data_IF_433332173832
#
_entry.id   IF_433332173832
#
_cell.length_a   1.000
_cell.length_b   1.000
_cell.length_c   1.000
_cell.angle_alpha   90.00
_cell.angle_beta   90.00
_cell.angle_gamma   90.00
#
_symmetry.space_group_name_H-M   'P 1'
#
loop_
_entity.id
_entity.type
_entity.pdbx_description
1 polymer ?
#
# COMPACT_ATOMS: atom_id res chain seq x y z
N UNK A 1 11.04 -16.54 18.58
CA UNK A 1 12.31 -16.76 17.56
C UNK A 1 12.20 -15.60 16.98
N UNK A 2 13.66 -14.58 16.37
CA UNK A 2 12.90 -13.13 15.47
C UNK A 2 12.95 -13.77 14.16
N UNK A 3 12.52 -13.17 13.39
CA UNK A 3 12.30 -13.43 11.77
C UNK A 3 13.53 -12.16 11.11
N UNK A 4 14.36 -12.58 10.15
CA UNK A 4 15.02 -11.65 9.41
C UNK A 4 14.98 -12.00 8.01
N UNK A 5 14.39 -11.02 7.57
CA UNK A 5 14.56 -11.25 5.65
C UNK A 5 15.03 -9.69 5.40
N UNK A 6 16.15 -10.20 4.28
CA UNK A 6 17.03 -9.36 3.76
C UNK A 6 16.42 -9.21 2.07
N UNK A 7 16.23 -8.28 1.25
CA UNK A 7 16.22 -8.43 0.42
C UNK A 7 16.95 -7.56 -0.26
N UNK A 8 17.41 -8.14 -1.75
CA UNK A 8 18.07 -6.84 -2.13
C UNK A 8 17.58 -5.98 -3.68
N UNK A 9 18.65 -5.12 -3.98
CA UNK A 9 17.54 -4.39 -5.03
C UNK A 9 16.44 -3.75 -5.18
N UNK A 10 15.98 -3.33 -3.96
CA UNK A 10 15.41 -2.38 -3.10
C UNK A 10 15.48 -0.65 -3.51
N UNK A 11 15.04 -0.01 -4.92
CA UNK A 11 15.31 1.30 -5.19
C UNK A 11 14.38 1.87 -4.32
N UNK A 12 14.61 3.18 -4.63
CA UNK A 12 14.22 4.07 -3.47
C UNK A 12 14.41 5.70 -4.01
N UNK A 13 13.43 6.36 -3.60
CA UNK A 13 13.53 7.62 -4.51
C UNK A 13 14.11 8.70 -3.87
N UNK A 14 14.19 8.69 -2.69
CA UNK A 14 14.35 9.90 -1.81
C UNK A 14 15.33 9.24 -0.91
N UNK A 15 16.54 10.30 -0.40
CA UNK A 15 17.35 9.98 0.58
C UNK A 15 17.12 8.85 1.23
N UNK A 16 18.26 8.11 2.20
CA UNK A 16 17.90 7.54 3.29
C UNK A 16 17.74 8.18 4.70
N UNK A 17 16.66 8.06 5.51
CA UNK A 17 17.28 8.72 6.79
C UNK A 17 18.08 7.99 8.08
N UNK A 18 18.44 8.77 8.70
CA UNK A 18 19.34 7.53 10.02
C UNK A 18 18.75 8.42 11.38
N UNK A 19 18.23 7.37 12.13
CA UNK A 19 17.97 7.63 13.59
C UNK A 19 18.65 7.10 14.35
N UNK A 20 19.07 7.33 15.32
CA UNK A 20 20.25 6.51 16.27
C UNK A 20 21.38 5.43 15.54
N UNK A 21 21.86 5.62 14.67
CA UNK A 21 22.48 5.47 14.08
C UNK A 21 21.97 4.25 13.20
N UNK A 22 20.71 3.82 12.72
CA UNK A 22 20.34 3.27 12.27
C UNK A 22 19.90 3.49 10.67
N UNK A 23 19.80 3.09 9.73
CA UNK A 23 20.06 3.72 8.34
C UNK A 23 18.19 3.15 8.16
N UNK A 24 17.74 4.01 7.15
CA UNK A 24 16.00 3.64 7.29
C UNK A 24 15.88 4.54 5.90
N UNK A 25 14.63 3.62 5.14
CA UNK A 25 14.37 4.33 3.77
C UNK A 25 13.01 5.32 4.28
N UNK A 26 12.88 6.51 3.93
CA UNK A 26 12.12 7.52 3.72
C UNK A 26 10.40 7.03 3.68
N UNK A 27 9.53 7.78 4.85
CA UNK A 27 8.48 7.27 5.21
C UNK A 27 7.56 7.71 4.01
N UNK A 28 8.21 8.43 2.47
CA UNK A 28 7.77 8.01 1.18
C UNK A 28 7.72 6.97 0.33
N UNK A 29 8.98 6.57 1.02
CA UNK A 29 9.70 5.43 0.06
C UNK A 29 8.94 4.15 0.77
N UNK A 30 8.77 3.87 2.34
CA UNK A 30 7.98 3.00 2.84
C UNK A 30 6.74 2.97 2.06
N UNK A 31 5.96 3.91 1.86
CA UNK A 31 4.62 4.05 1.47
C UNK A 31 4.55 3.55 0.37
N UNK A 32 5.38 3.92 -0.86
CA UNK A 32 5.60 2.96 -2.28
C UNK A 32 5.92 2.04 -1.98
N UNK A 33 6.06 1.50 -1.44
CA UNK A 33 6.91 -0.76 -1.25
C UNK A 33 5.16 -0.59 -0.63
N UNK A 34 4.39 0.06 0.24
CA UNK A 34 3.47 -0.29 0.71
C UNK A 34 2.47 -0.48 -0.41
N UNK A 35 2.21 0.89 -1.31
CA UNK A 35 1.23 0.47 -2.47
C UNK A 35 1.61 -0.51 -3.51
N UNK A 36 2.97 -1.07 -3.57
CA UNK A 36 3.30 -1.85 -4.52
C UNK A 36 2.97 -3.82 -3.64
N UNK A 37 3.03 -3.51 -2.29
CA UNK A 37 2.61 -4.74 -1.86
C UNK A 37 1.06 -4.97 -1.80
N UNK A 38 -0.02 -3.82 -1.69
CA UNK A 38 -1.09 -4.10 -1.22
C UNK A 38 -1.73 -4.06 -2.86
N UNK A 39 -1.22 -3.83 -3.61
CA UNK A 39 -1.53 -4.30 -4.88
C UNK A 39 -1.49 -5.97 -5.32
N UNK A 40 -0.81 -6.42 -4.59
CA UNK A 40 -0.78 -7.84 -4.65
C UNK A 40 -1.84 -8.71 -3.38
N UNK A 41 -1.37 -8.61 -2.13
CA UNK A 41 -1.82 -9.10 -1.29
C UNK A 41 -2.98 -8.26 -0.55
N UNK A 42 -3.34 -7.33 -0.97
CA UNK A 42 -4.43 -6.22 -0.17
C UNK A 42 -5.09 -6.68 1.25
N UNK A 43 -3.73 -6.45 2.23
CA UNK A 43 -4.24 -6.90 3.60
C UNK A 43 -4.19 -5.71 4.53
N UNK A 44 -4.98 -6.11 5.71
CA UNK A 44 -5.23 -5.16 6.48
C UNK A 44 -4.32 -4.27 7.22
N UNK A 45 -3.27 -4.90 7.47
CA UNK A 45 -2.03 -4.14 8.22
C UNK A 45 -1.58 -3.05 7.06
N UNK A 46 -1.81 -3.41 5.47
CA UNK A 46 -1.20 -2.06 4.64
C UNK A 46 -1.83 -1.15 4.30
N UNK A 47 -3.48 -1.29 4.48
CA UNK A 47 -3.96 -0.46 4.51
C UNK A 47 -3.93 0.94 5.79
N UNK A 48 -3.55 0.24 6.70
CA UNK A 48 -3.55 0.59 8.35
C UNK A 48 -2.26 1.55 8.30
N UNK A 49 -1.63 1.11 7.54
CA UNK A 49 0.13 1.82 7.28
C UNK A 49 0.26 2.89 6.12
N UNK A 50 -0.54 2.36 5.26
CA UNK A 50 -0.89 3.81 4.34
C UNK A 50 -1.78 4.43 4.59
N UNK A 51 -2.65 4.62 5.68
CA UNK A 51 -3.37 5.51 6.43
C UNK A 51 -2.71 5.93 7.15
N UNK A 52 -1.62 5.39 8.08
CA UNK A 52 -1.06 6.69 8.87
C UNK A 52 0.05 7.26 7.91
N UNK A 53 0.32 6.52 7.22
CA UNK A 53 1.79 7.55 6.56
C UNK A 53 0.50 8.67 5.36
N UNK A 54 -0.20 8.41 5.19
CA UNK A 54 -1.16 9.41 4.45
C UNK A 54 -1.56 10.66 5.37
N UNK A 55 -1.73 10.33 6.35
CA UNK A 55 -1.79 11.54 7.73
C UNK A 55 -0.66 13.02 7.24
N UNK A 56 0.57 12.31 6.69
CA UNK A 56 1.30 13.38 6.72
C UNK A 56 2.03 13.33 5.25
N UNK A 57 1.56 12.30 4.52
CA UNK A 57 2.04 12.30 2.96
C UNK A 57 0.42 12.21 1.99
N UNK A 58 0.07 12.70 1.44
CA UNK A 58 -1.03 12.70 0.68
C UNK A 58 -1.03 12.16 -0.44
N UNK A 59 -2.35 11.11 -0.48
CA UNK A 59 -2.26 9.90 -1.09
C UNK A 59 -1.97 10.59 -2.97
N UNK A 60 -2.06 11.30 -3.38
CA UNK A 60 -2.29 11.80 -4.04
C UNK A 60 -0.52 11.87 -4.70
N UNK A 61 0.00 12.55 -3.92
CA UNK A 61 1.74 12.66 -3.87
C UNK A 61 2.18 11.46 -3.76
N UNK A 62 1.93 10.59 -3.41
CA UNK A 62 2.36 9.37 -2.94
C UNK A 62 2.12 8.02 -3.96
N UNK A 63 0.93 8.76 -4.83
CA UNK A 63 0.63 8.25 -6.34
C UNK A 63 1.34 8.60 -7.64
N UNK A 64 1.84 9.95 -7.86
CA UNK A 64 2.75 10.81 -8.37
C UNK A 64 3.79 9.67 -8.33
N UNK A 65 4.33 9.56 -6.83
CA UNK A 65 6.33 9.11 -6.75
C UNK A 65 5.97 7.81 -6.82
N UNK A 66 4.96 7.18 -7.15
CA UNK A 66 5.46 5.75 -7.68
C UNK A 66 5.24 5.68 -8.69
N UNK A 67 4.32 6.70 -9.71
CA UNK A 67 4.34 6.85 -11.20
C UNK A 67 6.03 7.12 -11.63
N UNK A 68 6.84 8.00 -10.96
CA UNK A 68 7.99 8.47 -11.15
C UNK A 68 8.60 7.22 -10.90
N UNK A 69 8.58 6.69 -9.49
CA UNK A 69 9.48 5.66 -9.62
C UNK A 69 9.56 4.46 -10.65
N UNK A 70 8.34 4.57 -10.97
CA UNK A 70 8.20 2.99 -12.19
C UNK A 70 8.85 3.85 -13.51
N UNK A 71 8.68 4.74 -14.16
CA UNK A 71 9.08 5.50 -15.00
C UNK A 71 10.93 5.87 -15.06
N UNK A 72 11.88 5.70 -13.59
CA UNK A 72 13.20 5.66 -13.07
C UNK A 72 13.18 4.55 -13.27
N UNK A 73 12.96 3.34 -12.89
CA UNK A 73 13.47 2.30 -12.44
C UNK A 73 12.44 1.12 -13.70
N UNK A 74 12.81 1.19 -14.82
CA UNK A 74 11.91 0.50 -15.88
C UNK A 74 12.48 -0.75 -16.27
N UNK A 75 14.00 -0.98 -16.08
CA UNK A 75 14.68 -1.95 -16.93
C UNK A 75 14.79 -3.54 -15.66
N UNK A 76 15.33 -3.88 -16.64
CA UNK A 76 14.93 -5.46 -16.62
C UNK A 76 16.53 -5.66 -15.13
N UNK A 77 17.38 -4.48 -15.34
CA UNK A 77 18.37 -4.47 -13.96
C UNK A 77 17.66 -3.75 -12.49
N UNK A 78 16.56 -3.45 -13.00
CA UNK A 78 15.95 -2.94 -12.06
C UNK A 78 14.28 -3.90 -10.90
N UNK A 79 13.99 -4.85 -11.90
CA UNK A 79 13.37 -5.69 -10.93
C UNK A 79 14.20 -6.02 -9.67
N UNK A 80 12.53 -6.81 -8.97
CA UNK A 80 12.62 -7.10 -7.91
C UNK A 80 12.09 -8.07 -7.10
N UNK A 81 11.54 -8.82 -6.19
CA UNK A 81 11.45 -9.89 -6.03
C UNK A 81 9.87 -9.47 -6.14
N UNK A 82 9.28 -8.24 -6.21
CA UNK A 82 8.17 -8.22 -6.75
C UNK A 82 7.47 -7.58 -7.93
N UNK A 83 8.57 -8.33 -9.22
CA UNK A 83 8.26 -8.06 -10.25
C UNK A 83 8.41 -9.28 -10.68
N UNK A 84 8.51 -10.37 -10.14
CA UNK A 84 8.73 -11.82 -10.81
C UNK A 84 7.13 -12.58 -10.53
N UNK A 85 6.47 -12.30 -10.29
CA UNK A 85 4.98 -12.68 -10.60
C UNK A 85 4.36 -11.60 -11.38
N UNK A 86 3.25 -11.88 -12.03
CA UNK A 86 2.25 -11.27 -12.87
C UNK A 86 1.71 -10.19 -11.69
N UNK A 87 2.50 -9.40 -11.23
CA UNK A 87 1.79 -8.49 -10.33
C UNK A 87 0.98 -6.87 -10.61
N UNK A 88 -0.35 -6.97 -10.07
CA UNK A 88 -0.83 -6.26 -9.92
C UNK A 88 -0.77 -4.85 -9.71
N UNK A 89 -0.93 -3.56 -10.69
CA UNK A 89 -0.59 -2.25 -9.89
C UNK A 89 -1.53 -1.51 -9.77
N UNK A 90 -1.61 -0.79 -8.34
CA UNK A 90 -2.21 0.18 -8.26
C UNK A 90 -2.66 1.44 -9.45
N UNK A 91 -1.21 1.22 -10.22
CA UNK A 91 -1.14 2.73 -11.46
C UNK A 91 -1.64 1.65 -12.56
N UNK A 92 -2.01 0.87 -12.70
CA UNK A 92 -3.12 0.11 -13.71
C UNK A 92 -4.57 -0.25 -13.14
N UNK A 93 -5.01 -0.41 -12.02
CA UNK A 93 -6.39 -0.65 -11.81
C UNK A 93 -6.14 0.35 -10.11
N UNK A 94 -6.72 1.55 -10.09
CA UNK A 94 -6.69 2.17 -8.94
C UNK A 94 -8.17 1.67 -7.70
N UNK A 95 -8.56 0.38 -8.24
CA UNK A 95 -9.61 -0.24 -7.28
C UNK A 95 -9.11 -1.10 -6.29
N UNK A 96 -7.45 -1.50 -6.97
CA UNK A 96 -7.35 -2.27 -5.64
C UNK A 96 -6.70 -1.67 -4.34
N UNK A 97 -7.02 -0.15 -4.32
CA UNK A 97 -6.74 0.42 -3.46
C UNK A 97 -8.14 0.06 -2.25
N UNK A 98 -9.24 -0.10 -2.52
CA UNK A 98 -9.87 -0.66 -1.82
C UNK A 98 -10.73 -1.84 -2.02
N UNK A 99 -9.66 -2.85 -2.55
CA UNK A 99 -10.36 -4.16 -2.84
C UNK A 99 -10.22 -5.03 -1.28
N UNK A 100 -9.32 -4.43 -0.22
CA UNK A 100 -9.65 -5.06 1.22
C UNK A 100 -10.99 -5.28 1.52
N UNK A 101 -12.30 -4.41 0.97
CA UNK A 101 -12.98 -4.41 1.48
C UNK A 101 -14.19 -6.03 1.11
N UNK A 102 -13.68 -6.64 -0.43
CA UNK A 102 -14.03 -7.79 -0.93
C UNK A 102 -13.48 -8.80 -0.63
N UNK A 103 -12.84 -8.93 0.34
CA UNK A 103 -11.80 -10.33 0.97
C UNK A 103 -13.02 -10.81 1.77
N UNK A 104 -13.84 -11.59 1.01
CA UNK A 104 -14.95 -12.73 1.47
C UNK A 104 -13.19 -14.07 1.81
N UNK A 105 -13.07 -14.36 3.08
CA UNK A 105 -12.38 -15.26 3.96
C UNK A 105 -11.45 -16.50 3.26
N UNK A 106 -11.16 -16.12 1.68
CA UNK A 106 -10.95 -17.30 0.57
C UNK A 106 -9.99 -16.88 -0.33
N UNK A 107 -8.91 -16.34 0.09
CA UNK A 107 -7.91 -16.02 -1.10
C UNK A 107 -6.82 -16.78 -0.81
N UNK A 108 -6.44 -17.61 -2.06
CA UNK A 108 -5.53 -18.74 -2.12
C UNK A 108 -3.74 -18.35 -2.20
N UNK A 109 -3.43 -16.99 -1.39
CA UNK A 109 -2.16 -16.60 -1.14
C UNK A 109 -1.79 -16.47 0.85
N UNK A 110 -0.75 -16.86 1.00
CA UNK A 110 -0.62 -17.55 2.20
C UNK A 110 -0.40 -15.94 3.25
N UNK A 111 -1.37 -15.82 3.62
CA UNK A 111 -2.44 -15.00 4.38
C UNK A 111 -1.77 -15.37 5.66
N UNK A 112 -0.99 -14.77 6.62
CA UNK A 112 -0.40 -14.13 8.28
C UNK A 112 -1.95 -14.54 8.95
N UNK A 113 -1.76 -15.97 9.41
CA UNK A 113 -3.15 -16.42 10.36
C UNK A 113 -3.33 -15.22 11.13
N UNK A 114 -2.97 -14.23 11.49
CA UNK A 114 -3.02 -13.12 12.56
C UNK A 114 -3.06 -11.97 12.00
N UNK A 115 -4.50 -11.10 11.52
CA UNK A 115 -4.22 -10.01 10.86
C UNK A 115 -4.61 -8.95 11.80
N UNK A 116 -4.27 -8.96 13.13
CA UNK A 116 -4.00 -8.13 14.18
C UNK A 116 -3.57 -6.98 14.20
N UNK A 117 -3.91 -5.94 14.02
CA UNK A 117 -3.18 -4.38 13.79
C UNK A 117 -2.80 -4.19 15.37
N UNK A 118 -2.02 -3.84 15.87
CA UNK A 118 -1.23 -3.63 16.97
C UNK A 118 -1.77 -2.23 17.13
N UNK A 119 -2.61 -2.05 17.75
CA UNK A 119 -3.35 -0.33 17.39
C UNK A 119 -2.52 -0.24 18.77
N UNK A 120 -1.08 0.66 18.78
CA UNK A 120 -0.60 2.13 19.81
C UNK A 120 -1.65 2.92 20.22
N UNK A 121 -1.10 2.97 22.15
CA UNK A 121 -2.17 3.77 22.73
C UNK A 121 -2.24 5.56 21.64
N UNK A 122 -3.24 5.84 22.10
CA UNK A 122 -3.86 7.60 20.95
C UNK A 122 -3.61 6.99 19.10
N UNK A 123 -3.39 6.16 18.90
CA UNK A 123 -3.86 5.18 17.15
C UNK A 123 -5.22 5.25 17.37
N UNK A 124 -5.39 5.34 15.69
CA UNK A 124 -6.90 5.10 15.06
C UNK A 124 -6.95 3.77 15.50
N UNK A 125 -8.33 3.37 15.76
CA UNK A 125 -8.71 1.91 15.35
C UNK A 125 -8.89 1.29 14.09
N UNK A 126 -8.75 0.19 14.18
CA UNK A 126 -9.42 -0.30 12.69
C UNK A 126 -10.38 -0.07 11.87
N UNK A 127 -11.47 0.51 12.25
CA UNK A 127 -12.10 1.15 12.05
C UNK A 127 -12.37 2.79 11.49
N UNK A 128 -11.66 3.33 11.73
CA UNK A 128 -11.66 4.86 12.16
C UNK A 128 -10.60 4.82 10.32
N UNK A 129 -9.43 4.16 10.33
CA UNK A 129 -8.47 3.86 9.74
C UNK A 129 -9.01 3.66 8.16
N UNK A 130 -9.86 2.23 8.18
CA UNK A 130 -10.48 2.38 6.95
C UNK A 130 -11.09 3.19 6.69
N UNK A 131 -11.94 3.92 7.49
CA UNK A 131 -13.19 5.25 7.13
C UNK A 131 -12.38 6.33 6.36
N UNK A 132 -11.00 6.45 7.28
CA UNK A 132 -10.26 7.77 6.77
C UNK A 132 -9.55 7.19 5.51
N UNK A 133 -9.26 6.02 5.14
CA UNK A 133 -8.54 5.52 3.98
C UNK A 133 -9.34 5.49 2.87
N UNK A 134 -10.56 5.30 3.01
CA UNK A 134 -11.24 5.59 2.16
C UNK A 134 -11.74 6.79 1.63
N UNK A 135 -11.82 7.37 2.94
CA UNK A 135 -12.37 8.56 2.53
C UNK A 135 -11.11 9.45 1.30
N UNK A 136 -9.51 9.28 1.74
CA UNK A 136 -8.09 9.70 0.86
C UNK A 136 -8.17 8.96 -0.64
N UNK A 137 -8.74 7.93 -0.73
CA UNK A 137 -8.97 7.08 -2.05
C UNK A 137 -9.98 8.03 -2.52
N UNK A 138 -11.11 8.51 -2.28
CA UNK A 138 -11.79 8.91 -2.65
C UNK A 138 -11.12 10.68 -3.39
N UNK A 139 -10.90 11.24 -2.33
CA UNK A 139 -10.02 12.40 -2.91
C UNK A 139 -8.69 12.00 -3.85
N UNK A 140 -8.21 10.92 -3.95
CA UNK A 140 -7.39 10.88 -4.95
C UNK A 140 -7.68 10.51 -6.07
N UNK A 141 -9.29 9.75 -6.50
CA UNK A 141 -9.97 9.29 -7.55
C UNK A 141 -10.44 10.95 -8.25
N UNK A 142 -10.90 12.02 -7.31
CA UNK A 142 -12.08 13.07 -7.42
C UNK A 142 -10.16 13.76 -7.87
N UNK A 143 -8.90 13.65 -7.69
CA UNK A 143 -7.92 14.29 -8.15
C UNK A 143 -7.79 14.10 -9.47
N UNK A 144 -7.73 12.67 -10.01
CA UNK A 144 -7.48 12.25 -11.04
C UNK A 144 -8.43 12.72 -12.12
N UNK A 145 -9.57 13.11 -11.78
CA UNK A 145 -10.68 13.18 -12.61
C UNK A 145 -11.81 11.89 -12.93
N UNK A 146 -11.73 10.94 -12.32
CA UNK A 146 -12.43 9.29 -12.03
C UNK A 146 -13.16 9.48 -11.52
N UNK A 147 -14.48 8.84 -12.19
CA UNK A 147 -15.45 8.28 -10.65
C UNK A 147 -15.15 7.39 -10.10
N UNK A 148 -15.66 7.59 -8.59
CA UNK A 148 -14.98 6.24 -7.71
C UNK A 148 -16.35 5.71 -7.63
N UNK A 149 -15.69 4.17 -7.75
CA UNK A 149 -16.62 2.95 -8.18
C UNK A 149 -17.80 3.00 -7.07
N UNK A 150 -18.78 2.23 -7.90
CA UNK A 150 -20.16 2.51 -7.32
C UNK A 150 -20.24 1.33 -6.37
N UNK A 151 -21.30 1.03 -5.27
CA UNK A 151 -21.15 -0.22 -4.26
C UNK A 151 -21.61 -1.51 -5.28
N UNK A 152 -21.06 -2.44 -5.60
CA UNK A 152 -21.39 -3.66 -5.99
C UNK A 152 -22.49 -3.86 -5.21
N UNK A 153 -23.43 -3.90 -5.60
CA UNK A 153 -24.71 -4.73 -5.29
C UNK A 153 -24.35 -6.56 -5.01
N UNK A 154 -25.06 -6.87 -3.85
CA UNK A 154 -24.96 -8.28 -3.62
C UNK A 154 -26.07 -8.67 -3.97
N UNK A 155 -25.77 -9.51 -4.93
CA UNK A 155 -26.94 -9.71 -5.88
C UNK A 155 -27.54 -11.26 -4.95
N UNK A 156 -28.59 -11.01 -4.67
CA UNK A 156 -29.36 -11.84 -3.43
C UNK A 156 -30.18 -12.93 -4.44
N UNK A 157 -29.29 -13.73 -5.22
CA UNK A 157 -29.84 -14.81 -5.83
C UNK A 157 -30.56 -15.85 -4.98
#
# INVERSE_FOLDING_TARGET
>A
MIKVDVLQNMKHLFEIESINDIRLFSKADIGLYKLVSLSNRSTKKDIYDLDFITDEIKLSNLYQSLKDKAQKFDKEEDKTIFDLDKNQSVLDNLELLISFDNITASSKFPTHTHDNIKITEGSKTWIEARISWRSKVRALYDHLGIDFPKPKGINIS
#
